data_IF_083773021814
#
_entry.id   IF_083773021814
#
_cell.length_a   1.000
_cell.length_b   1.000
_cell.length_c   1.000
_cell.angle_alpha   90.00
_cell.angle_beta   90.00
_cell.angle_gamma   90.00
#
_symmetry.space_group_name_H-M   'P 1'
#
loop_
_entity.id
_entity.type
_entity.pdbx_description
1 polymer ?
#
# COMPACT_ATOMS: atom_id res chain seq x y z
N UNK A 1 8.15 -11.53 -24.00
CA UNK A 1 7.69 -10.44 -23.88
C UNK A 1 8.10 -9.73 -22.57
N UNK A 2 9.06 -8.77 -22.61
CA UNK A 2 9.44 -8.14 -20.98
C UNK A 2 8.45 -7.61 -20.10
N UNK A 3 8.00 -8.34 -19.08
CA UNK A 3 7.06 -7.70 -18.36
C UNK A 3 8.01 -6.69 -17.46
N UNK A 4 7.55 -5.25 -18.28
CA UNK A 4 8.24 -4.20 -17.90
C UNK A 4 7.82 -4.16 -15.96
N UNK A 5 8.79 -4.52 -15.27
CA UNK A 5 8.68 -4.33 -13.96
C UNK A 5 8.85 -2.70 -14.01
N UNK A 6 7.89 -1.97 -13.98
CA UNK A 6 7.77 -0.23 -13.09
C UNK A 6 8.63 -0.51 -11.90
N UNK A 7 10.29 -0.45 -11.83
CA UNK A 7 11.07 -0.24 -10.54
C UNK A 7 11.03 1.00 -10.16
N UNK A 8 9.77 0.45 -8.91
CA UNK A 8 9.94 1.84 -8.02
C UNK A 8 11.35 2.37 -7.96
N UNK A 9 11.20 3.77 -7.88
CA UNK A 9 12.24 4.47 -7.84
C UNK A 9 13.10 4.07 -6.36
N UNK A 10 14.47 4.07 -5.74
CA UNK A 10 14.52 4.09 -4.21
C UNK A 10 14.37 5.35 -3.59
N UNK A 11 13.16 5.18 -2.52
CA UNK A 11 13.31 7.05 -1.88
C UNK A 11 14.17 7.56 -1.58
N UNK A 12 14.53 8.84 -2.13
CA UNK A 12 15.47 9.90 -2.07
C UNK A 12 15.07 10.77 -1.37
N UNK A 13 15.96 11.97 -0.94
CA UNK A 13 15.82 13.38 -0.28
C UNK A 13 14.75 13.75 -1.30
N UNK A 14 14.98 14.25 -2.71
CA UNK A 14 14.99 14.75 -3.88
C UNK A 14 13.48 14.15 -4.76
N UNK A 15 13.41 12.81 -4.78
CA UNK A 15 11.95 11.93 -5.29
C UNK A 15 11.12 11.49 -4.53
N UNK A 16 11.01 12.27 -2.82
CA UNK A 16 9.93 11.82 -2.41
C UNK A 16 8.41 12.11 -3.20
N UNK A 17 8.12 12.77 -3.25
CA UNK A 17 6.93 13.06 -4.32
C UNK A 17 6.44 12.11 -6.01
N UNK A 18 7.66 11.65 -6.12
CA UNK A 18 7.88 10.33 -7.58
C UNK A 18 7.50 9.40 -6.83
N UNK A 19 8.26 9.16 -5.77
CA UNK A 19 8.13 7.55 -5.07
C UNK A 19 6.82 7.68 -4.82
N UNK A 20 6.20 8.69 -3.92
CA UNK A 20 4.85 8.67 -3.41
C UNK A 20 4.08 7.99 -4.55
N UNK A 21 4.09 8.62 -5.69
CA UNK A 21 3.05 8.15 -6.87
C UNK A 21 3.36 6.71 -7.44
N UNK A 22 4.67 6.67 -7.13
CA UNK A 22 4.89 5.45 -8.19
C UNK A 22 4.31 4.00 -6.89
N UNK A 23 4.41 4.24 -5.83
CA UNK A 23 3.99 3.62 -4.25
C UNK A 23 2.23 3.42 -4.79
N UNK A 24 1.90 4.44 -4.62
CA UNK A 24 0.34 4.84 -4.63
C UNK A 24 0.17 4.42 -5.66
N UNK A 25 0.69 3.91 -6.90
CA UNK A 25 0.01 2.93 -7.98
C UNK A 25 0.18 1.87 -7.76
N UNK A 26 1.23 1.75 -7.28
CA UNK A 26 1.72 0.16 -7.01
C UNK A 26 0.35 -1.04 -6.17
N UNK A 27 0.26 0.00 -4.91
CA UNK A 27 -0.43 -0.55 -4.03
C UNK A 27 -1.92 0.06 -4.30
N UNK A 28 -2.30 0.73 -5.19
CA UNK A 28 -3.97 1.28 -5.55
C UNK A 28 -4.12 -0.24 -6.69
N UNK A 29 -3.30 -0.55 -7.53
CA UNK A 29 -3.66 -1.99 -8.13
C UNK A 29 -4.09 -2.83 -7.49
N UNK A 30 -3.29 -3.61 -6.21
CA UNK A 30 -3.29 -4.20 -5.42
C UNK A 30 -4.42 -4.29 -3.99
N UNK A 31 -5.57 -2.81 -4.34
CA UNK A 31 -6.12 -2.46 -3.10
C UNK A 31 -5.58 -2.50 -2.00
N UNK A 32 -4.53 -2.26 -1.97
CA UNK A 32 -3.70 -1.65 -0.54
C UNK A 32 -3.15 -0.79 -0.02
N UNK A 33 -3.56 0.06 -1.50
CA UNK A 33 -3.19 1.59 -0.61
C UNK A 33 -4.27 2.03 0.49
N UNK A 34 -5.80 1.72 0.30
CA UNK A 34 -6.46 2.16 1.48
C UNK A 34 -6.01 2.01 2.82
N UNK A 35 -4.98 0.54 2.88
CA UNK A 35 -4.65 0.44 4.38
C UNK A 35 -3.89 1.89 4.66
N UNK A 36 -2.95 2.18 3.72
CA UNK A 36 -2.02 3.19 4.14
C UNK A 36 -2.03 4.52 3.81
N UNK A 37 -3.03 4.92 3.09
CA UNK A 37 -3.50 6.33 3.40
C UNK A 37 -4.66 5.86 4.53
N UNK A 38 -4.60 5.73 5.35
CA UNK A 38 -5.98 5.27 6.20
C UNK A 38 -7.32 5.37 5.95
N UNK A 39 -7.59 4.84 5.09
CA UNK A 39 -9.16 5.20 4.78
C UNK A 39 -9.85 4.06 4.92
N UNK A 40 -9.46 2.90 5.12
CA UNK A 40 -9.33 1.29 6.13
C UNK A 40 -9.27 1.64 7.10
N UNK A 41 -9.66 1.65 8.16
CA UNK A 41 -9.28 2.17 9.64
C UNK A 41 -9.26 0.71 10.43
N UNK A 42 -8.18 0.81 11.16
CA UNK A 42 -8.29 -0.74 11.74
C UNK A 42 -9.63 -0.88 12.75
N UNK A 43 -10.71 -1.35 12.50
CA UNK A 43 -11.70 -2.01 13.44
C UNK A 43 -11.76 -2.18 14.72
N UNK A 44 -12.38 -1.56 15.32
CA UNK A 44 -12.41 -2.05 16.96
C UNK A 44 -12.70 -3.53 17.16
N UNK A 45 -14.52 -3.73 16.59
CA UNK A 45 -14.51 -5.00 17.04
C UNK A 45 -15.77 -5.68 15.56
N UNK A 46 -15.65 -6.73 15.55
CA UNK A 46 -15.43 -8.06 16.25
C UNK A 46 -14.16 -8.70 15.86
N UNK A 47 -13.66 -9.08 16.71
CA UNK A 47 -12.00 -9.60 16.96
C UNK A 47 -11.31 -10.01 15.44
N UNK A 48 -12.40 -10.75 14.58
CA UNK A 48 -12.52 -11.35 13.44
C UNK A 48 -12.07 -10.46 12.60
N UNK A 49 -12.78 -9.22 12.11
CA UNK A 49 -12.11 -8.01 11.42
C UNK A 49 -11.40 -7.68 11.51
N UNK A 50 -10.81 -7.61 13.18
CA UNK A 50 -9.18 -6.92 13.19
C UNK A 50 -8.48 -7.60 12.97
N UNK A 51 -8.75 -9.13 12.84
CA UNK A 51 -7.37 -9.87 12.76
C UNK A 51 -7.28 -9.75 11.22
N UNK A 52 -8.76 -10.06 10.32
CA UNK A 52 -8.47 -9.94 9.02
C UNK A 52 -7.74 -8.74 8.58
N UNK A 53 -7.84 -7.36 9.07
CA UNK A 53 -7.41 -5.90 8.87
C UNK A 53 -5.93 -6.48 9.17
N UNK A 54 -5.86 -6.37 10.32
CA UNK A 54 -4.25 -7.22 10.32
C UNK A 54 -3.48 -7.97 10.00
N UNK A 55 -4.11 -8.71 8.78
CA UNK A 55 -3.78 -9.51 7.70
C UNK A 55 -3.12 -8.92 6.16
N UNK A 56 -4.14 -7.99 5.85
CA UNK A 56 -4.47 -6.85 4.77
C UNK A 56 -3.48 -6.08 5.19
N UNK A 57 -3.30 -4.69 5.86
CA UNK A 57 -2.74 -4.30 6.59
C UNK A 57 -1.04 -4.69 6.49
N UNK A 58 -0.17 -5.66 6.46
CA UNK A 58 0.77 -6.47 7.03
C UNK A 58 1.34 -6.86 5.06
N UNK A 59 0.34 -6.95 4.68
CA UNK A 59 0.62 -6.96 2.72
C UNK A 59 1.06 -5.54 2.69
N UNK A 60 0.37 -4.30 2.92
CA UNK A 60 0.66 -3.74 2.13
C UNK A 60 2.46 -2.48 2.67
#
# INVERSE_FOLDING_TARGET
MADSVNKIAVLGRDNFDTWRIQIEAVLAKSDLWEYVDGSIVKPTQPEEEIRRWERQDRKA
#
